data_IF_871160872212
#
_entry.id   IF_871160872212
#
_cell.length_a   1.000
_cell.length_b   1.000
_cell.length_c   1.000
_cell.angle_alpha   90.00
_cell.angle_beta   90.00
_cell.angle_gamma   90.00
#
_symmetry.space_group_name_H-M   'P 1'
#
loop_
_entity.id
_entity.type
_entity.pdbx_description
1 polymer ?
#
# COMPACT_ATOMS: atom_id res chain seq x y z
N UNK A 1 36.59 29.02 -15.98
CA UNK A 1 35.07 29.43 -16.00
C UNK A 1 34.14 28.69 -16.59
N UNK A 2 33.86 27.12 -15.72
CA UNK A 2 32.92 26.69 -16.50
C UNK A 2 31.16 26.57 -15.91
N UNK A 3 30.60 27.78 -16.42
CA UNK A 3 29.61 27.67 -15.62
C UNK A 3 28.65 27.11 -16.35
N UNK A 4 27.49 25.95 -15.40
CA UNK A 4 27.03 24.77 -15.72
C UNK A 4 25.45 25.65 -15.21
N UNK A 5 24.96 25.63 -16.22
CA UNK A 5 23.15 26.28 -16.56
C UNK A 5 22.52 24.74 -15.42
N UNK A 6 22.57 25.38 -14.25
CA UNK A 6 21.02 24.99 -13.15
C UNK A 6 20.00 24.50 -14.09
N UNK A 7 19.83 23.80 -14.84
CA UNK A 7 18.33 23.70 -15.09
C UNK A 7 17.15 24.04 -14.68
N UNK A 8 16.13 24.87 -14.00
CA UNK A 8 15.17 25.35 -12.51
C UNK A 8 14.22 23.73 -13.04
N UNK A 9 13.70 23.79 -11.49
CA UNK A 9 13.25 22.37 -11.25
C UNK A 9 11.93 22.76 -12.19
N UNK A 10 11.24 24.01 -12.71
CA UNK A 10 9.79 24.16 -13.45
C UNK A 10 10.46 23.61 -14.86
N UNK A 11 11.82 24.06 -15.59
CA UNK A 11 11.98 23.40 -16.79
C UNK A 11 12.05 22.05 -16.94
N UNK A 12 12.55 21.52 -15.84
CA UNK A 12 12.52 19.74 -15.87
C UNK A 12 11.11 19.71 -15.67
N UNK A 13 10.20 20.26 -15.04
CA UNK A 13 9.22 19.72 -14.87
C UNK A 13 8.48 19.86 -16.53
N UNK A 14 8.43 20.79 -17.09
CA UNK A 14 7.58 21.46 -17.90
C UNK A 14 8.37 20.35 -19.48
N UNK A 15 9.58 19.88 -19.24
CA UNK A 15 10.21 19.20 -19.88
C UNK A 15 9.49 17.79 -19.95
N UNK A 16 9.39 16.98 -18.37
CA UNK A 16 8.51 15.81 -18.28
C UNK A 16 7.35 15.57 -18.68
N UNK A 17 6.79 16.61 -18.57
CA UNK A 17 5.14 16.91 -19.00
C UNK A 17 5.00 16.96 -20.73
N UNK A 18 6.06 17.56 -21.55
CA UNK A 18 5.99 17.19 -22.56
C UNK A 18 6.54 15.92 -23.25
N UNK A 19 7.09 14.90 -22.70
CA UNK A 19 7.47 14.25 -22.90
C UNK A 19 6.05 12.86 -22.81
N UNK A 20 5.84 13.17 -21.18
CA UNK A 20 3.82 12.50 -21.03
C UNK A 20 3.29 12.78 -21.44
N UNK A 21 3.07 13.91 -22.42
CA UNK A 21 1.87 14.36 -23.30
C UNK A 21 2.22 13.31 -25.06
N UNK A 22 3.47 13.64 -25.41
CA UNK A 22 3.91 12.31 -26.52
C UNK A 22 4.03 11.78 -26.37
N UNK A 23 4.21 10.61 -25.38
CA UNK A 23 4.47 9.25 -25.05
C UNK A 23 1.99 9.15 -25.09
N UNK A 24 1.90 9.75 -24.58
CA UNK A 24 -0.33 9.93 -24.69
C UNK A 24 -0.32 10.11 -26.39
N UNK A 25 0.38 10.64 -27.28
CA UNK A 25 -0.08 10.47 -28.40
C UNK A 25 0.61 9.68 -29.68
N UNK A 26 1.46 8.76 -29.13
CA UNK A 26 2.26 7.69 -30.30
C UNK A 26 1.54 6.73 -30.23
N UNK A 27 0.30 6.59 -29.37
CA UNK A 27 -0.36 5.43 -29.18
C UNK A 27 -1.82 5.27 -29.93
N UNK A 28 -1.89 6.47 -30.81
CA UNK A 28 -3.09 6.49 -31.86
C UNK A 28 -2.92 4.72 -33.26
N UNK A 29 -2.44 3.53 -33.03
CA UNK A 29 -2.32 2.78 -33.52
C UNK A 29 -3.38 1.60 -32.95
N UNK A 30 -3.80 1.32 -33.75
CA UNK A 30 -4.83 0.21 -34.06
C UNK A 30 -5.23 -0.86 -32.73
N UNK A 31 -5.99 -1.05 -32.24
CA UNK A 31 -6.41 -2.17 -31.49
C UNK A 31 -7.14 -2.32 -30.45
N UNK A 32 -8.52 -2.74 -30.33
CA UNK A 32 -9.47 -2.27 -29.07
C UNK A 32 -9.01 -2.85 -27.97
N UNK A 33 -7.76 -1.92 -26.91
CA UNK A 33 -7.45 -2.02 -25.82
C UNK A 33 -7.85 -1.23 -24.92
N UNK A 34 -8.72 -1.72 -23.97
CA UNK A 34 -9.58 -0.71 -22.91
C UNK A 34 -9.32 0.46 -22.85
N UNK A 35 -9.54 1.65 -23.04
CA UNK A 35 -8.94 2.65 -23.24
C UNK A 35 -9.23 3.12 -22.10
N UNK A 36 -8.23 3.66 -21.27
CA UNK A 36 -7.83 3.93 -19.71
C UNK A 36 -8.67 5.37 -19.75
N UNK A 37 -9.77 5.13 -18.94
CA UNK A 37 -10.89 6.08 -19.12
C UNK A 37 -10.52 7.03 -18.15
N UNK A 38 -10.44 8.65 -18.35
CA UNK A 38 -9.65 9.53 -17.24
C UNK A 38 -10.98 9.38 -15.80
N UNK A 39 -9.95 9.60 -14.78
CA UNK A 39 -11.05 9.74 -13.28
C UNK A 39 -12.23 11.15 -13.71
N UNK A 40 -13.27 10.71 -12.75
CA UNK A 40 -14.14 11.74 -13.09
C UNK A 40 -13.80 12.71 -12.35
N UNK A 41 -13.99 14.17 -12.38
CA UNK A 41 -13.85 15.27 -11.52
C UNK A 41 -13.70 14.97 -10.09
N UNK A 42 -15.05 14.57 -9.77
CA UNK A 42 -15.63 14.42 -8.47
C UNK A 42 -14.43 13.22 -8.02
N UNK A 43 -14.16 12.20 -8.47
CA UNK A 43 -13.34 11.48 -7.92
C UNK A 43 -11.70 12.30 -7.61
N UNK A 44 -11.68 13.14 -8.21
CA UNK A 44 -10.16 13.73 -8.61
C UNK A 44 -10.17 14.94 -7.32
N UNK A 45 -11.45 15.13 -6.88
CA UNK A 45 -11.79 16.45 -5.89
C UNK A 45 -11.71 15.55 -4.77
N UNK A 46 -12.62 14.67 -4.46
CA UNK A 46 -12.87 13.98 -3.16
C UNK A 46 -11.59 13.06 -2.74
N UNK A 47 -10.28 12.96 -3.75
CA UNK A 47 -8.43 12.59 -3.56
C UNK A 47 -8.14 13.99 -2.17
N UNK A 48 -8.30 15.08 -2.42
CA UNK A 48 -7.92 16.01 -2.05
C UNK A 48 -6.64 16.68 -1.57
N UNK A 49 -5.69 17.42 -1.27
CA UNK A 49 -4.20 17.59 -1.33
C UNK A 49 -3.82 18.24 -0.01
N UNK A 50 -3.04 17.59 0.60
CA UNK A 50 -2.06 18.69 1.43
C UNK A 50 -0.63 18.71 1.37
N UNK A 51 -0.39 19.81 2.35
CA UNK A 51 1.43 20.24 2.52
C UNK A 51 2.11 18.80 3.25
N UNK A 52 3.10 19.13 2.38
CA UNK A 52 4.01 18.07 2.98
C UNK A 52 4.45 18.02 4.55
N UNK A 53 3.79 17.57 5.16
CA UNK A 53 4.87 18.30 6.55
C UNK A 53 5.76 17.69 7.37
N UNK A 54 6.57 16.93 6.97
CA UNK A 54 7.05 15.73 7.41
C UNK A 54 6.55 14.62 8.42
N UNK A 55 5.28 14.34 7.60
CA UNK A 55 4.39 12.80 7.69
C UNK A 55 6.17 12.19 6.66
N UNK A 56 6.98 12.03 7.51
CA UNK A 56 8.07 10.97 6.93
C UNK A 56 7.25 9.86 6.39
N UNK A 57 7.32 9.41 4.88
CA UNK A 57 6.47 8.84 4.13
C UNK A 57 7.19 7.55 4.20
N UNK A 58 7.01 6.57 4.93
CA UNK A 58 7.65 5.14 5.69
C UNK A 58 6.95 4.19 4.79
N UNK A 59 7.69 3.78 4.25
CA UNK A 59 7.80 2.12 3.48
C UNK A 59 8.54 1.48 3.92
N UNK A 60 7.15 0.61 4.13
CA UNK A 60 8.02 -1.03 5.21
C UNK A 60 7.88 -1.68 4.15
N UNK A 61 8.87 -2.77 3.92
CA UNK A 61 9.00 -3.85 3.06
C UNK A 61 9.17 -5.29 3.96
N UNK A 62 8.58 -6.29 3.78
CA UNK A 62 8.84 -7.56 4.75
C UNK A 62 9.29 -8.14 3.68
N UNK A 63 10.79 -8.45 3.37
CA UNK A 63 10.93 -9.73 2.37
C UNK A 63 11.25 -11.01 3.11
N UNK A 64 11.00 -11.79 2.49
CA UNK A 64 10.53 -13.01 3.13
C UNK A 64 11.83 -13.99 2.10
N UNK A 65 12.32 -14.94 2.81
CA UNK A 65 13.29 -15.67 2.36
C UNK A 65 12.82 -16.78 1.41
N UNK A 66 12.89 -17.12 0.30
CA UNK A 66 12.18 -17.83 -0.86
C UNK A 66 11.23 -17.43 -1.50
N UNK A 67 10.48 -15.95 -1.17
CA UNK A 67 9.44 -15.51 -2.20
C UNK A 67 10.40 -14.27 -2.78
N UNK A 68 9.56 -14.13 -3.78
CA UNK A 68 10.40 -13.11 -4.94
C UNK A 68 9.41 -11.62 -4.78
N UNK A 69 10.55 -11.14 -4.71
CA UNK A 69 9.50 -9.59 -4.26
C UNK A 69 9.70 -9.14 -2.83
N UNK A 70 8.73 -8.17 -2.45
CA UNK A 70 8.89 -7.23 -1.13
C UNK A 70 7.31 -7.51 -0.87
N UNK A 71 6.73 -7.79 0.39
CA UNK A 71 5.16 -7.47 1.38
C UNK A 71 5.17 -6.34 1.91
N UNK A 72 4.83 -5.39 1.60
CA UNK A 72 4.41 -4.26 2.02
C UNK A 72 3.36 -4.30 3.05
N UNK A 73 4.31 -3.48 4.07
CA UNK A 73 3.40 -3.35 5.37
C UNK A 73 3.25 -1.89 5.88
N UNK A 74 2.50 -1.64 6.99
CA UNK A 74 1.84 -0.33 7.59
C UNK A 74 2.01 -0.33 8.61
N UNK A 75 3.64 0.87 9.06
CA UNK A 75 3.57 1.01 10.58
C UNK A 75 2.72 1.07 11.36
N UNK A 76 2.78 0.86 12.60
CA UNK A 76 1.56 1.61 13.77
C UNK A 76 2.17 3.14 13.81
N UNK A 77 1.75 3.33 14.58
CA UNK A 77 1.93 5.06 15.15
C UNK A 77 2.36 4.76 16.65
N UNK A 78 3.03 3.57 17.08
CA UNK A 78 3.74 3.60 18.25
C UNK A 78 4.50 2.07 18.16
N UNK A 79 5.49 2.45 19.74
CA UNK A 79 6.44 1.01 19.10
C UNK A 79 7.78 1.91 17.86
N UNK A 80 8.76 1.71 17.63
CA UNK A 80 9.70 2.06 16.81
C UNK A 80 9.64 1.60 15.45
N UNK A 81 9.88 2.07 14.38
CA UNK A 81 9.72 2.04 13.15
C UNK A 81 10.93 2.04 12.81
N UNK A 82 11.76 0.93 12.58
CA UNK A 82 13.08 0.90 12.34
C UNK A 82 13.36 -0.83 11.21
N UNK A 83 14.30 -0.71 10.80
CA UNK A 83 14.62 -1.82 9.96
C UNK A 83 15.11 -3.46 10.67
N UNK A 84 14.49 -4.21 10.15
CA UNK A 84 14.92 -5.24 11.28
C UNK A 84 15.89 -6.49 10.20
N UNK A 85 17.09 -6.88 10.87
CA UNK A 85 17.76 -7.74 9.93
C UNK A 85 17.29 -9.19 9.87
N UNK A 86 17.03 -10.18 8.86
CA UNK A 86 16.64 -11.33 9.10
C UNK A 86 16.75 -12.25 10.43
N UNK A 87 15.49 -12.45 10.59
CA UNK A 87 14.70 -13.53 11.81
C UNK A 87 13.79 -14.60 11.69
N UNK A 88 13.61 -15.33 12.64
CA UNK A 88 12.40 -16.45 12.08
C UNK A 88 11.29 -15.89 12.44
N UNK A 89 10.46 -16.39 11.96
CA UNK A 89 9.10 -15.64 11.65
C UNK A 89 7.77 -16.80 12.66
N UNK A 90 7.15 -16.63 13.52
CA UNK A 90 6.31 -17.42 14.24
C UNK A 90 5.11 -16.95 14.16
N UNK A 91 3.93 -17.73 14.13
CA UNK A 91 2.06 -17.62 14.09
C UNK A 91 1.78 -17.51 15.32
N UNK A 92 1.34 -16.39 16.27
CA UNK A 92 0.99 -16.38 17.53
C UNK A 92 -0.11 -17.58 17.61
N UNK A 93 -0.54 -18.31 18.56
CA UNK A 93 -1.24 -18.98 19.38
C UNK A 93 -2.08 -19.17 20.71
N UNK A 94 -3.16 -17.98 20.52
CA UNK A 94 -4.18 -18.05 19.38
C UNK A 94 -3.37 -17.10 18.76
N UNK A 95 -4.14 -17.32 17.42
CA UNK A 95 -3.57 -16.11 16.16
C UNK A 95 -4.12 -14.69 16.35
N UNK A 96 -5.22 -14.52 16.88
CA UNK A 96 -5.54 -13.06 17.51
C UNK A 96 -5.14 -12.70 18.54
N UNK A 97 -3.89 -13.23 19.31
CA UNK A 97 -3.00 -13.05 20.69
C UNK A 97 -3.68 -12.13 21.51
N UNK A 98 -5.07 -12.20 21.52
CA UNK A 98 -6.47 -11.60 22.55
C UNK A 98 -5.90 -12.32 24.01
N UNK A 99 -5.44 -13.80 23.74
CA UNK A 99 -5.09 -14.29 25.34
C UNK A 99 -4.16 -14.68 25.36
N UNK A 100 -3.30 -15.32 26.39
CA UNK A 100 -1.91 -15.48 26.62
C UNK A 100 -1.27 -16.90 25.87
N UNK A 101 0.22 -16.83 25.05
CA UNK A 101 0.19 -17.19 23.90
C UNK A 101 0.32 -18.92 24.46
N UNK A 102 0.18 -19.64 23.86
CA UNK A 102 0.42 -21.24 23.72
C UNK A 102 1.84 -22.21 23.77
N UNK A 103 2.24 -20.83 22.48
CA UNK A 103 3.76 -20.87 21.85
C UNK A 103 4.66 -19.91 22.26
N UNK A 104 4.07 -19.32 23.34
CA UNK A 104 5.43 -17.80 24.04
C UNK A 104 6.63 -18.75 24.41
N UNK A 105 7.21 -19.61 23.97
CA UNK A 105 8.55 -20.12 24.22
C UNK A 105 8.91 -19.90 22.99
N UNK A 106 8.20 -20.00 21.99
CA UNK A 106 8.94 -20.55 20.21
C UNK A 106 9.25 -18.46 19.69
N UNK A 107 8.66 -17.58 20.57
CA UNK A 107 8.65 -16.51 19.74
C UNK A 107 9.73 -15.56 20.55
N UNK A 108 10.57 -15.55 21.35
CA UNK A 108 12.26 -15.51 21.40
C UNK A 108 12.72 -15.35 20.04
N UNK A 109 13.24 -13.70 20.12
CA UNK A 109 14.27 -13.52 18.87
C UNK A 109 13.60 -13.83 17.71
N UNK A 110 12.37 -13.34 17.10
CA UNK A 110 11.16 -13.94 16.43
C UNK A 110 10.59 -12.63 15.93
N UNK A 111 10.03 -12.57 14.56
CA UNK A 111 9.07 -12.10 13.95
C UNK A 111 7.96 -12.18 14.15
N UNK A 112 6.45 -12.01 15.12
CA UNK A 112 5.08 -12.57 15.39
C UNK A 112 4.44 -12.33 14.53
N UNK A 113 3.69 -13.06 13.67
CA UNK A 113 2.34 -13.06 13.10
C UNK A 113 0.84 -12.89 14.04
N UNK A 114 0.21 -12.28 13.82
CA UNK A 114 -1.15 -12.22 14.28
C UNK A 114 -2.09 -11.77 13.53
N UNK A 115 -3.22 -11.66 13.90
CA UNK A 115 -4.39 -10.99 12.84
C UNK A 115 -4.76 -10.16 14.06
N UNK A 116 -5.28 -9.31 13.31
CA UNK A 116 -6.36 -8.01 13.87
C UNK A 116 -7.87 -8.71 14.54
N UNK A 117 -7.97 -8.14 15.64
CA UNK A 117 -9.43 -8.35 16.25
C UNK A 117 -8.97 -9.01 17.76
N UNK A 118 -10.21 -9.35 18.84
CA UNK A 118 -9.90 -9.29 20.32
C UNK A 118 -9.92 -8.89 20.97
N UNK A 119 -8.64 -8.20 20.75
CA UNK A 119 -7.91 -6.70 21.60
C UNK A 119 -7.58 -5.39 20.87
N UNK A 120 -7.01 -4.60 21.73
CA UNK A 120 -6.62 -3.43 21.20
C UNK A 120 -4.61 -3.82 20.46
N UNK A 121 -4.32 -3.03 19.67
CA UNK A 121 -3.08 -3.11 18.92
C UNK A 121 -1.75 -3.41 20.01
N UNK A 122 -2.01 -2.09 20.75
CA UNK A 122 -1.06 -2.16 21.50
C UNK A 122 -1.05 -3.30 22.25
N UNK A 123 -2.07 -3.61 22.80
CA UNK A 123 -2.01 -5.34 23.74
C UNK A 123 -1.59 -6.27 23.25
N UNK A 124 -2.34 -6.55 22.14
CA UNK A 124 -1.52 -7.71 21.57
C UNK A 124 0.25 -7.52 21.24
N UNK A 125 0.74 -6.16 20.74
CA UNK A 125 2.18 -6.03 21.14
C UNK A 125 2.80 -6.33 21.93
N UNK A 126 2.59 -5.74 23.32
CA UNK A 126 2.91 -5.79 24.73
C UNK A 126 2.96 -7.61 24.67
N UNK A 127 1.79 -8.29 25.09
CA UNK A 127 1.98 -9.70 25.15
C UNK A 127 3.68 -10.27 24.08
N UNK A 128 3.40 -9.93 22.96
CA UNK A 128 4.41 -10.89 22.16
C UNK A 128 6.17 -10.44 22.68
N UNK A 129 5.88 -8.75 23.07
CA UNK A 129 7.33 -8.12 23.53
C UNK A 129 7.16 -9.03 24.77
N UNK A 130 6.46 -9.37 25.74
CA UNK A 130 6.55 -10.16 26.88
C UNK A 130 7.18 -11.25 26.92
N UNK A 131 6.71 -12.23 25.48
CA UNK A 131 7.37 -13.51 25.08
C UNK A 131 8.44 -13.25 24.41
N UNK A 132 9.43 -12.22 24.18
CA UNK A 132 10.87 -12.11 23.94
C UNK A 132 10.52 -11.56 22.11
N UNK A 133 9.32 -11.11 22.15
CA UNK A 133 9.24 -11.02 20.20
C UNK A 133 10.16 -9.96 19.72
N UNK A 134 11.22 -9.71 19.01
CA UNK A 134 11.33 -8.72 18.49
C UNK A 134 11.17 -7.94 16.87
N UNK A 135 9.85 -8.51 16.76
CA UNK A 135 8.99 -7.31 15.90
C UNK A 135 7.42 -8.07 15.92
N UNK A 136 6.55 -7.22 15.44
CA UNK A 136 5.03 -7.71 15.27
C UNK A 136 4.95 -7.63 13.89
N UNK A 137 3.74 -8.83 13.16
CA UNK A 137 3.06 -8.02 12.14
C UNK A 137 2.20 -8.95 12.53
N UNK A 138 0.88 -7.61 12.12
CA UNK A 138 -0.78 -7.71 12.33
C UNK A 138 -1.24 -8.25 11.09
N UNK A 139 -2.24 -9.17 10.94
CA UNK A 139 -2.80 -9.47 9.63
C UNK A 139 -4.10 -9.10 9.79
N UNK A 140 -4.44 -7.53 8.36
CA UNK A 140 -5.53 -7.12 8.72
C UNK A 140 -6.82 -8.18 8.31
N UNK A 141 -7.85 -8.38 8.75
CA UNK A 141 -9.12 -9.35 8.37
C UNK A 141 -10.10 -9.18 7.52
N UNK A 142 -9.94 -7.66 6.85
CA UNK A 142 -10.83 -7.18 5.79
C UNK A 142 -10.17 -7.07 4.97
N UNK A 143 -10.69 -6.86 3.75
CA UNK A 143 -9.47 -6.83 2.05
C UNK A 143 -9.96 -5.25 1.91
N UNK A 144 -9.11 -4.47 2.85
CA UNK A 144 -9.02 -3.04 2.47
C UNK A 144 -8.03 -2.79 2.79
N UNK A 145 -7.14 -1.84 2.01
CA UNK A 145 -5.51 -1.31 2.37
C UNK A 145 -5.55 -0.89 4.00
N UNK A 146 -4.08 -1.91 4.08
CA UNK A 146 -3.76 -1.82 5.79
C UNK A 146 -3.46 -0.41 6.11
N UNK A 147 -3.90 -0.04 7.29
CA UNK A 147 -4.31 1.24 8.14
C UNK A 147 -3.25 1.34 9.38
N UNK A 148 -2.52 2.96 9.68
CA UNK A 148 -2.14 3.13 10.29
C UNK A 148 -2.63 2.48 11.76
N UNK A 149 -1.76 1.29 12.38
CA UNK A 149 -2.39 0.63 14.05
C UNK A 149 -2.01 2.28 14.81
N UNK A 150 -3.31 2.65 15.27
CA UNK A 150 -3.34 3.72 16.40
C UNK A 150 -3.78 3.03 17.72
N UNK A 151 -2.99 3.60 19.02
CA UNK A 151 -3.04 3.80 20.41
C UNK A 151 -4.43 3.97 20.69
N UNK A 152 -5.48 3.69 20.90
CA UNK A 152 -6.86 4.36 21.38
C UNK A 152 -6.74 4.18 22.71
N UNK A 153 -5.94 3.92 23.47
CA UNK A 153 -6.02 3.49 25.35
C UNK A 153 -5.42 3.77 25.72
N UNK A 154 -3.88 4.76 25.22
CA UNK A 154 -2.67 4.96 25.84
C UNK A 154 -2.15 3.50 26.24
N UNK A 155 -1.91 2.50 26.29
CA UNK A 155 -1.30 1.54 26.28
C UNK A 155 -0.10 1.43 25.62
N UNK A 156 -0.34 2.25 24.80
CA UNK A 156 1.36 2.09 23.70
C UNK A 156 2.74 2.31 24.32
N UNK A 157 2.77 3.50 25.15
CA UNK A 157 3.86 3.83 26.05
C UNK A 157 4.90 3.00 26.35
N UNK A 158 4.44 1.52 26.65
CA UNK A 158 5.17 0.54 27.09
C UNK A 158 5.98 -0.35 25.59
N UNK A 159 5.01 0.09 24.29
CA UNK A 159 5.69 -0.77 23.37
C UNK A 159 7.29 -0.27 23.05
N UNK A 160 8.25 -1.09 22.86
CA UNK A 160 9.64 -1.15 22.50
C UNK A 160 10.02 -1.79 21.36
N UNK A 161 9.08 -2.64 20.73
CA UNK A 161 9.45 -3.49 19.34
C UNK A 161 8.36 -3.02 18.51
N UNK A 162 8.99 -2.61 17.03
CA UNK A 162 7.84 -2.66 15.82
C UNK A 162 6.78 -3.72 15.56
N UNK A 163 5.97 -2.11 15.43
CA UNK A 163 4.63 -3.20 14.46
C UNK A 163 3.86 -2.90 13.53
N UNK A 164 3.62 -3.53 12.72
CA UNK A 164 3.15 -3.22 11.13
C UNK A 164 2.35 -4.14 11.18
N UNK A 165 1.94 -3.45 9.87
CA UNK A 165 0.10 -3.76 9.37
C UNK A 165 0.32 -4.74 7.69
N UNK A 166 -0.22 -5.95 7.65
CA UNK A 166 0.06 -6.20 6.16
C UNK A 166 -1.66 -6.35 6.16
N UNK A 167 -1.48 -6.41 4.15
CA UNK A 167 -3.21 -6.42 3.98
C UNK A 167 -3.92 -7.95 4.18
N UNK A 168 -5.10 -7.77 4.17
CA UNK A 168 -5.82 -9.02 3.94
C UNK A 168 -5.51 -10.22 3.02
N UNK A 169 -5.56 -9.56 2.16
CA UNK A 169 -5.10 -10.77 0.53
C UNK A 169 -3.76 -10.91 0.86
N UNK A 170 -2.94 -10.41 0.82
CA UNK A 170 -1.13 -10.96 1.45
C UNK A 170 -1.27 -11.27 2.49
N UNK A 171 -1.27 -10.80 3.55
CA UNK A 171 -1.32 -11.66 4.79
C UNK A 171 -1.87 -13.36 5.01
N UNK A 172 -3.18 -13.50 4.28
CA UNK A 172 -3.24 -14.85 4.18
C UNK A 172 -2.59 -15.38 3.63
N UNK A 173 -1.73 -15.27 2.31
CA UNK A 173 -0.87 -16.08 1.83
C UNK A 173 0.45 -15.98 2.49
N UNK A 174 0.73 -15.32 3.00
CA UNK A 174 1.99 -15.38 3.59
C UNK A 174 1.77 -16.10 5.11
N UNK A 175 0.60 -16.22 5.94
CA UNK A 175 0.44 -16.83 7.03
C UNK A 175 0.33 -18.23 6.72
N UNK A 176 -0.03 -18.90 4.91
CA UNK A 176 -0.41 -20.18 4.56
C UNK A 176 1.46 -20.80 4.66
N UNK A 177 2.15 -19.68 3.73
CA UNK A 177 3.81 -19.77 3.65
C UNK A 177 4.23 -20.48 4.83
N UNK A 178 4.15 -19.47 5.92
CA UNK A 178 4.84 -19.91 6.92
C UNK A 178 4.13 -21.26 7.63
N UNK A 179 2.92 -21.73 7.26
CA UNK A 179 2.24 -22.66 8.15
C UNK A 179 3.06 -24.14 7.63
N UNK A 180 3.14 -23.93 6.45
CA UNK A 180 3.84 -24.92 5.08
C UNK A 180 5.02 -25.25 5.53
N UNK A 181 5.85 -24.10 5.63
CA UNK A 181 7.35 -24.41 5.59
C UNK A 181 7.77 -24.02 7.47
N UNK A 182 6.76 -24.48 8.29
CA UNK A 182 7.06 -24.32 9.84
C UNK A 182 8.31 -25.33 10.19
N UNK A 183 8.34 -26.37 9.70
CA UNK A 183 9.68 -27.44 10.13
C UNK A 183 10.98 -26.73 9.27
N UNK A 184 11.19 -26.04 8.47
CA UNK A 184 11.83 -25.57 7.87
C UNK A 184 12.55 -24.35 8.70
N UNK A 185 11.66 -23.32 8.66
CA UNK A 185 11.97 -22.35 9.97
C UNK A 185 11.47 -21.38 8.46
N UNK A 186 10.65 -19.83 8.78
CA UNK A 186 10.60 -19.37 7.50
C UNK A 186 11.65 -17.38 7.88
N UNK A 187 12.52 -17.31 7.22
CA UNK A 187 13.33 -16.51 7.55
C UNK A 187 12.56 -15.04 6.83
N UNK A 188 12.46 -14.10 7.34
CA UNK A 188 12.48 -12.70 7.26
C UNK A 188 12.46 -11.65 8.05
N UNK A 189 13.10 -10.30 6.31
CA UNK A 189 13.70 -9.51 7.40
C UNK A 189 12.38 -7.97 7.50
N UNK A 190 12.74 -6.90 7.65
CA UNK A 190 12.27 -6.19 7.68
C UNK A 190 12.88 -4.71 7.18
N UNK A 191 12.34 -4.20 6.03
CA UNK A 191 13.45 -2.66 5.80
C UNK A 191 12.30 -1.60 5.38
N UNK A 192 12.89 -0.70 6.30
CA UNK A 192 12.04 0.65 6.79
C UNK A 192 12.54 1.31 5.89
N UNK A 193 12.00 2.40 4.84
CA UNK A 193 12.85 2.93 3.79
C UNK A 193 11.78 4.56 4.34
N UNK A 194 12.92 5.55 5.53
CA UNK A 194 12.22 6.62 5.40
C UNK A 194 12.83 7.43 4.87
N UNK A 195 11.49 8.46 4.38
CA UNK A 195 11.86 9.64 3.44
C UNK A 195 12.04 8.99 1.70
N UNK A 196 11.06 7.72 1.93
CA UNK A 196 10.25 7.67 0.36
C UNK A 196 9.51 8.37 -0.36
N UNK A 197 10.06 9.82 -0.96
CA UNK A 197 8.89 10.68 -0.84
C UNK A 197 9.04 10.88 -2.83
N UNK A 198 9.92 10.46 -3.90
CA UNK A 198 9.65 10.51 -5.15
C UNK A 198 8.76 10.00 -5.43
N UNK A 199 8.07 11.23 -5.97
CA UNK A 199 6.76 10.89 -6.90
C UNK A 199 7.06 9.82 -7.93
N UNK A 200 7.02 8.92 -7.81
CA UNK A 200 6.92 7.97 -9.23
C UNK A 200 6.96 8.60 -10.60
N UNK A 201 5.97 9.54 -10.43
CA UNK A 201 5.96 9.70 -12.21
C UNK A 201 7.02 11.08 -12.35
N UNK A 202 7.38 12.01 -11.77
CA UNK A 202 7.88 12.58 -11.81
C UNK A 202 9.77 12.62 -11.78
N UNK A 203 9.62 11.38 -11.00
CA UNK A 203 11.21 10.92 -9.95
C UNK A 203 11.77 12.04 -8.82
N UNK A 204 11.21 13.12 -8.70
CA UNK A 204 11.30 14.08 -8.14
C UNK A 204 10.98 14.05 -6.28
N UNK A 205 11.43 14.28 -5.85
CA UNK A 205 11.23 14.58 -3.93
C UNK A 205 9.84 15.33 -3.58
N UNK A 206 9.36 14.86 -2.90
CA UNK A 206 8.29 15.42 -2.17
C UNK A 206 8.78 16.28 -1.48
N UNK A 207 9.21 17.38 -1.28
CA UNK A 207 9.97 18.06 -0.03
C UNK A 207 9.01 18.64 0.79
N UNK A 208 9.13 19.33 2.17
CA UNK A 208 7.96 19.69 2.60
C UNK A 208 7.65 21.16 2.49
N UNK A 209 6.80 21.28 2.64
CA UNK A 209 5.87 22.65 2.23
C UNK A 209 4.80 22.21 0.27
N UNK A 210 5.22 20.94 -0.27
CA UNK A 210 4.98 20.61 -1.53
C UNK A 210 3.78 20.50 -1.53
N UNK A 211 2.47 20.96 -2.07
CA UNK A 211 1.08 19.49 -2.16
C UNK A 211 1.07 18.73 -2.76
N UNK A 212 1.12 17.67 -1.85
CA UNK A 212 0.52 16.23 -2.65
C UNK A 212 -0.39 16.18 -2.12
N UNK A 213 -1.08 14.47 -3.00
CA UNK A 213 -2.20 13.99 -3.12
C UNK A 213 -2.21 12.58 -2.53
N UNK A 214 -2.97 11.60 -1.86
CA UNK A 214 -3.07 10.49 -1.37
C UNK A 214 -4.07 9.59 -2.79
N UNK A 215 -3.53 8.87 -3.19
CA UNK A 215 -4.66 8.06 -3.85
C UNK A 215 -5.51 7.26 -2.65
N UNK A 216 -6.45 6.64 -2.45
CA UNK A 216 -7.61 5.61 -1.59
C UNK A 216 -6.08 4.49 -1.57
N UNK A 217 -5.64 4.20 -1.95
CA UNK A 217 -4.83 3.52 -1.75
C UNK A 217 -2.88 4.05 -1.08
N UNK A 218 -3.54 5.03 -0.72
CA UNK A 218 -2.44 5.85 0.02
C UNK A 218 -1.10 5.91 -0.34
N UNK A 219 -0.95 5.71 -1.78
CA UNK A 219 0.28 5.90 -2.13
C UNK A 219 0.64 7.76 -2.71
N UNK A 220 1.60 8.50 -2.28
CA UNK A 220 1.49 9.72 -2.71
C UNK A 220 2.18 9.83 -3.74
N UNK A 221 1.78 10.99 -4.35
CA UNK A 221 2.70 11.89 -6.15
C UNK A 221 2.56 13.20 -5.29
N UNK A 222 3.40 13.64 -6.10
CA UNK A 222 2.86 15.49 -6.07
C UNK A 222 1.46 15.63 -6.57
N UNK A 223 0.34 16.38 -6.12
CA UNK A 223 -0.93 16.83 -6.76
C UNK A 223 -1.07 17.00 -8.19
N UNK A 224 0.18 17.63 -8.28
CA UNK A 224 0.09 18.58 -9.87
C UNK A 224 0.37 17.26 -10.58
N UNK A 225 1.10 16.25 -10.45
CA UNK A 225 1.72 14.38 -11.21
C UNK A 225 0.23 14.01 -11.02
N UNK A 226 -0.27 13.70 -10.25
CA UNK A 226 -1.50 12.98 -10.20
C UNK A 226 -2.24 13.16 -10.82
N UNK A 227 -2.86 14.77 -10.64
CA UNK A 227 -4.01 15.35 -11.62
C UNK A 227 -4.30 15.14 -13.11
N UNK A 228 -2.65 15.30 -13.60
CA UNK A 228 -2.18 14.70 -14.86
C UNK A 228 -1.78 13.49 -15.23
N UNK A 229 -1.78 12.38 -14.45
CA UNK A 229 -1.67 11.20 -14.62
C UNK A 229 -3.46 11.00 -14.81
N UNK A 230 -4.04 11.39 -13.69
CA UNK A 230 -5.68 10.86 -13.71
C UNK A 230 -6.67 11.50 -14.44
N UNK A 231 -5.97 12.59 -15.68
CA UNK A 231 -6.69 13.21 -16.94
C UNK A 231 -6.54 12.25 -17.94
N UNK A 232 -5.35 10.77 -18.00
CA UNK A 232 -5.45 10.00 -18.98
C UNK A 232 -5.55 9.07 -18.70
N UNK A 233 -5.92 8.37 -17.24
CA UNK A 233 -6.61 6.94 -16.92
C UNK A 233 -6.95 7.11 -15.19
N UNK A 234 -7.91 6.57 -14.86
CA UNK A 234 -8.19 6.58 -13.51
C UNK A 234 -7.63 5.48 -12.60
N UNK A 235 -6.39 4.87 -12.30
CA UNK A 235 -5.48 4.03 -11.98
C UNK A 235 -4.49 4.95 -11.09
N UNK A 236 -3.91 4.24 -10.14
CA UNK A 236 -2.90 4.56 -9.37
C UNK A 236 -1.61 3.97 -9.60
N UNK A 237 -0.34 4.90 -10.81
CA UNK A 237 0.50 5.07 -11.24
C UNK A 237 1.47 3.58 -10.15
N UNK A 238 1.24 3.15 -8.86
CA UNK A 238 2.19 2.21 -8.27
C UNK A 238 1.69 1.12 -8.35
N UNK A 239 0.19 0.91 -7.75
CA UNK A 239 -0.20 -0.25 -7.73
C UNK A 239 -1.85 -0.67 -8.63
N UNK A 240 -2.02 0.10 -9.47
CA UNK A 240 -3.17 -0.34 -10.34
C UNK A 240 -4.92 0.22 -9.63
N UNK A 241 -4.60 0.82 -8.41
CA UNK A 241 -5.99 0.45 -7.87
C UNK A 241 -6.33 1.42 -8.71
N UNK A 242 -7.86 1.38 -8.96
CA UNK A 242 -8.95 2.58 -9.92
C UNK A 242 -9.77 3.08 -8.99
N UNK A 243 -9.95 4.39 -9.43
CA UNK A 243 -10.76 5.80 -8.43
C UNK A 243 -12.09 5.30 -9.84
N UNK A 244 -13.08 5.97 -9.23
CA UNK A 244 -14.12 6.06 -10.48
C UNK A 244 -13.90 7.10 -11.83
N UNK A 245 -14.40 6.68 -13.12
CA UNK A 245 -13.95 6.98 -14.32
C UNK A 245 -15.14 8.19 -14.77
N UNK A 246 -14.79 8.81 -15.83
CA UNK A 246 -15.60 10.05 -16.32
C UNK A 246 -17.08 8.72 -17.10
N UNK A 247 -17.97 9.10 -17.04
CA UNK A 247 -18.90 8.31 -17.53
C UNK A 247 -18.52 8.82 -19.06
N UNK A 248 -19.30 8.13 -20.02
CA UNK A 248 -19.70 8.49 -21.31
C UNK A 248 -20.64 9.26 -21.47
N UNK A 249 -20.03 10.38 -21.90
CA UNK A 249 -21.63 11.25 -22.22
C UNK A 249 -22.09 10.51 -23.88
N UNK A 250 -23.04 9.59 -23.47
CA UNK A 250 -23.96 9.45 -24.50
C UNK A 250 -24.34 10.47 -24.96
N UNK A 251 -24.85 10.89 -25.87
CA UNK A 251 -25.61 12.14 -26.41
C UNK A 251 -27.19 11.61 -26.67
N UNK A 252 -28.41 11.59 -25.86
CA UNK A 252 -29.43 10.37 -26.15
C UNK A 252 -30.05 11.28 -27.23
N UNK A 253 -29.92 10.83 -28.37
CA UNK A 253 -31.54 11.24 -29.18
C UNK A 253 -31.87 9.84 -29.08
N UNK A 254 -32.96 9.54 -28.77
CA UNK A 254 -34.65 8.88 -29.53
C UNK A 254 -34.26 7.70 -29.59
N UNK A 255 -35.40 7.15 -28.17
CA UNK A 255 -36.73 6.18 -28.47
C UNK A 255 -36.50 4.90 -27.97
N UNK A 256 -37.37 4.72 -27.08
CA UNK A 256 -38.17 3.84 -26.04
C UNK A 256 -38.10 2.08 -26.92
N UNK A 257 -37.75 1.15 -26.59
CA UNK A 257 -38.57 -0.16 -26.72
C UNK A 257 -37.31 -0.93 -26.49
N UNK A 258 -37.98 -1.89 -25.21
CA UNK A 258 -37.45 -3.20 -25.00
C UNK A 258 -36.19 -3.92 -25.50
N UNK A 259 -35.45 -4.21 -24.22
CA UNK A 259 -34.64 -5.58 -24.33
C UNK A 259 -34.49 -5.83 -22.57
N UNK A 260 -35.08 -6.60 -22.06
CA UNK A 260 -35.10 -7.53 -21.23
C UNK A 260 -34.53 -8.82 -21.30
N UNK A 261 -33.79 -8.90 -20.65
CA UNK A 261 -32.65 -10.25 -20.72
C UNK A 261 -31.59 -10.63 -22.53
N UNK A 262 -30.55 -10.35 -20.92
CA UNK A 262 -29.42 -11.48 -21.00
C UNK A 262 -28.42 -11.44 -19.70
N UNK A 263 -28.76 -12.11 -19.05
CA UNK A 263 -27.76 -13.53 -18.85
C UNK A 263 -26.79 -14.01 -18.50
N UNK A 264 -26.45 -14.16 -16.89
CA UNK A 264 -26.38 -14.64 -16.21
C UNK A 264 -24.40 -14.87 -16.65
N UNK A 265 -23.01 -14.04 -16.06
CA UNK A 265 -22.09 -14.82 -15.95
C UNK A 265 -21.58 -15.25 -14.54
N UNK A 266 -21.66 -16.89 -15.19
CA UNK A 266 -21.35 -18.11 -13.94
C UNK A 266 -19.96 -17.73 -13.57
N UNK A 267 -19.41 -17.87 -11.93
CA UNK A 267 -18.30 -18.32 -10.98
C UNK A 267 -17.30 -19.51 -11.33
N UNK A 268 -17.69 -19.90 -12.29
CA UNK A 268 -17.34 -21.51 -12.52
C UNK A 268 -16.29 -22.22 -13.48
N UNK A 269 -15.39 -21.26 -14.23
CA UNK A 269 -14.41 -21.86 -14.70
C UNK A 269 -12.84 -21.03 -14.96
N UNK A 270 -12.91 -21.58 -13.40
CA UNK A 270 -11.00 -20.77 -13.10
C UNK A 270 -10.43 -22.27 -12.65
N UNK A 271 -10.68 -23.60 -12.80
CA UNK A 271 -9.61 -24.61 -12.15
C UNK A 271 -9.95 -25.48 -13.86
N UNK A 272 -9.48 -25.67 -14.33
CA UNK A 272 -8.96 -26.38 -15.44
C UNK A 272 -7.27 -26.37 -15.71
#
# INVERSE_FOLDING_TARGET
MFGGSETSVQELQTMVMRLLTQIGNDWNGGGDTGARRPASDDAVRNLGSFAADQASTIEVAVVVKGIKGEVIAVPGNFGPCESLKERNVVIAEPFDGAKPFQNANEMKDKIVVMERGGCTFARKVLRAQAAGAVAVIVIQTVDIWPYVMTDSTGESKDVMIPAFMMSAKVGKGFVEFVRTKRDEGVLAAIIVRKDARECVICQVEMSIGMKVTRMPCQHMFHTACLHQWLQIGSSCPICRVEIPAKRPTHTSSATSQNAQQRGDFAWSEWFS
#
